data_IF_103966436666
#
_entry.id   IF_103966436666
#
_cell.length_a   1.000
_cell.length_b   1.000
_cell.length_c   1.000
_cell.angle_alpha   90.00
_cell.angle_beta   90.00
_cell.angle_gamma   90.00
#
_symmetry.space_group_name_H-M   'P 1'
#
loop_
_entity.id
_entity.type
_entity.pdbx_description
1 polymer ?
#
# COMPACT_ATOMS: atom_id res chain seq x y z
N UNK A 1 18.55 -4.56 -7.52
CA UNK A 1 18.87 -5.64 -8.26
C UNK A 1 19.14 -7.08 -7.26
N UNK A 2 18.45 -8.03 -7.34
CA UNK A 2 18.68 -9.24 -7.02
C UNK A 2 19.72 -10.33 -8.16
N UNK A 3 21.27 -10.35 -7.20
CA UNK A 3 22.34 -10.84 -8.13
C UNK A 3 22.32 -12.19 -7.53
N UNK A 4 22.17 -13.83 -8.00
CA UNK A 4 22.35 -14.65 -7.19
C UNK A 4 23.94 -14.76 -7.04
N UNK A 5 24.01 -15.12 -5.72
CA UNK A 5 25.40 -15.31 -5.46
C UNK A 5 26.28 -14.57 -4.85
N UNK A 6 25.40 -12.96 -5.02
CA UNK A 6 26.52 -11.53 -4.86
C UNK A 6 25.46 -11.17 -3.40
N UNK A 7 26.25 -10.50 -2.63
CA UNK A 7 26.29 -9.71 -1.90
C UNK A 7 25.98 -8.19 -2.28
N UNK A 8 24.95 -8.04 -3.16
CA UNK A 8 24.26 -6.91 -3.38
C UNK A 8 23.11 -6.25 -2.63
N UNK A 9 22.87 -4.81 -2.29
CA UNK A 9 21.52 -4.89 -1.34
C UNK A 9 20.16 -4.55 -2.98
N UNK A 10 19.79 -6.37 -2.43
CA UNK A 10 18.63 -6.93 -3.58
C UNK A 10 17.58 -5.75 -2.93
N UNK A 11 17.17 -4.99 -3.54
CA UNK A 11 15.82 -4.01 -3.19
C UNK A 11 15.10 -4.96 -4.99
N UNK A 12 13.58 -5.11 -4.51
CA UNK A 12 12.92 -6.06 -6.11
C UNK A 12 12.25 -4.93 -6.58
N UNK A 13 12.02 -3.76 -5.73
CA UNK A 13 11.61 -2.20 -6.64
C UNK A 13 12.32 -1.70 -7.81
N UNK A 14 11.95 -1.37 -8.65
CA UNK A 14 12.48 -0.26 -9.59
C UNK A 14 12.57 0.78 -9.33
N UNK A 15 12.03 1.44 -8.22
CA UNK A 15 11.89 2.72 -7.79
C UNK A 15 12.25 2.48 -6.33
N UNK A 16 13.27 3.80 -5.87
CA UNK A 16 13.23 3.76 -4.06
C UNK A 16 13.72 5.90 -3.88
N UNK A 17 13.72 6.03 -2.44
CA UNK A 17 13.96 7.05 -2.29
C UNK A 17 15.69 6.13 -1.75
N UNK A 18 16.91 7.30 -1.93
CA UNK A 18 18.17 6.74 -1.10
C UNK A 18 18.86 5.82 -2.06
N UNK A 19 19.82 4.84 -1.14
CA UNK A 19 20.00 3.54 -1.97
C UNK A 19 21.00 3.54 -3.01
N UNK A 20 21.99 4.52 -2.39
CA UNK A 20 22.96 5.28 -3.87
C UNK A 20 23.50 3.98 -4.93
N UNK A 21 23.76 2.66 -3.67
CA UNK A 21 24.44 1.50 -4.88
C UNK A 21 23.42 1.12 -5.96
N UNK A 22 21.96 1.17 -5.79
CA UNK A 22 20.77 0.99 -6.83
C UNK A 22 20.56 2.42 -7.37
N UNK A 23 20.89 3.20 -7.15
CA UNK A 23 21.15 4.68 -8.11
C UNK A 23 21.89 4.49 -9.32
N UNK A 24 22.89 3.77 -8.84
CA UNK A 24 24.16 3.35 -9.96
C UNK A 24 24.03 2.45 -11.40
N UNK A 25 22.62 1.42 -10.64
CA UNK A 25 22.58 0.94 -11.23
C UNK A 25 21.30 0.89 -12.02
N UNK A 26 20.16 2.16 -12.26
CA UNK A 26 18.97 2.93 -12.73
C UNK A 26 18.02 2.52 -12.01
N UNK A 27 18.46 2.07 -10.91
CA UNK A 27 16.85 2.30 -10.01
C UNK A 27 16.55 3.89 -9.70
N UNK A 28 15.22 4.21 -9.99
CA UNK A 28 14.80 5.93 -10.01
C UNK A 28 14.15 6.46 -8.77
N UNK A 29 14.55 7.63 -8.65
CA UNK A 29 13.42 8.30 -7.34
C UNK A 29 12.18 9.12 -7.99
N UNK A 30 11.80 9.38 -9.38
CA UNK A 30 10.93 9.67 -9.83
C UNK A 30 9.67 8.96 -8.93
N UNK A 31 8.73 9.61 -8.80
CA UNK A 31 7.56 9.17 -8.21
C UNK A 31 6.45 9.06 -9.76
N UNK A 32 5.69 8.39 -9.18
CA UNK A 32 4.04 8.14 -9.97
C UNK A 32 3.41 8.86 -9.56
N UNK A 33 2.58 10.06 -10.22
CA UNK A 33 1.94 10.96 -9.40
C UNK A 33 0.44 10.33 -10.35
N UNK A 34 -0.36 10.00 -9.59
CA UNK A 34 -1.91 9.69 -9.98
C UNK A 34 -3.24 10.72 -9.19
N UNK A 35 -3.71 11.43 -9.87
CA UNK A 35 -4.30 12.47 -9.89
C UNK A 35 -5.93 11.59 -9.48
N UNK A 36 -7.55 11.85 -8.49
CA UNK A 36 -7.95 11.50 -8.09
C UNK A 36 -8.88 12.73 -7.59
N UNK A 37 -10.02 12.32 -8.43
CA UNK A 37 -11.55 13.01 -7.67
C UNK A 37 -11.99 12.32 -6.22
N UNK A 38 -12.82 13.41 -5.42
CA UNK A 38 -13.01 12.89 -4.39
C UNK A 38 -14.28 12.54 -4.43
N UNK A 39 -15.18 12.92 -5.59
CA UNK A 39 -16.55 12.91 -5.69
C UNK A 39 -16.77 12.75 -7.15
N UNK A 40 -16.82 11.38 -7.38
CA UNK A 40 -17.13 10.93 -9.12
C UNK A 40 -18.71 11.61 -9.42
N UNK A 41 -19.21 12.37 -10.13
CA UNK A 41 -20.17 12.35 -10.98
C UNK A 41 -20.74 11.86 -12.17
N UNK A 42 -21.08 11.54 -12.27
CA UNK A 42 -22.13 11.43 -13.74
C UNK A 42 -23.48 11.69 -13.62
N UNK A 43 -24.23 11.37 -14.93
CA UNK A 43 -25.67 11.74 -15.15
C UNK A 43 -26.51 11.10 -14.29
N UNK A 44 -26.08 10.03 -13.93
CA UNK A 44 -26.91 8.80 -12.95
C UNK A 44 -26.69 8.65 -11.93
N UNK A 45 -25.22 8.88 -11.44
CA UNK A 45 -24.91 8.71 -9.84
C UNK A 45 -24.10 9.45 -9.62
N UNK A 46 -23.87 9.47 -8.55
CA UNK A 46 -22.40 10.27 -7.53
C UNK A 46 -21.98 9.64 -6.10
N UNK A 47 -20.65 8.59 -6.38
CA UNK A 47 -19.45 8.33 -5.79
C UNK A 47 -19.04 8.93 -5.29
N UNK A 48 -18.92 8.81 -3.68
CA UNK A 48 -17.93 10.40 -3.06
C UNK A 48 -17.20 8.73 -2.41
N UNK A 49 -15.69 9.29 -2.20
CA UNK A 49 -14.68 8.37 -1.57
C UNK A 49 -14.23 8.49 -0.21
N UNK A 50 -15.05 7.78 0.76
CA UNK A 50 -15.60 7.32 2.24
C UNK A 50 -14.17 7.71 2.81
N UNK A 51 -12.63 6.82 2.71
CA UNK A 51 -11.75 6.45 3.28
C UNK A 51 -10.75 5.97 1.81
N UNK A 52 -9.64 6.13 2.33
CA UNK A 52 -8.19 5.52 1.84
C UNK A 52 -7.30 4.56 2.83
N UNK A 53 -7.15 3.83 2.20
CA UNK A 53 -6.15 2.72 2.67
C UNK A 53 -4.88 2.93 2.26
N UNK A 54 -3.63 3.17 3.06
CA UNK A 54 -2.59 3.58 3.07
C UNK A 54 -1.44 2.44 3.90
N UNK A 55 -0.96 1.74 3.13
CA UNK A 55 -0.25 0.65 3.82
C UNK A 55 0.72 0.29 2.74
N UNK A 56 2.23 -0.60 3.48
CA UNK A 56 3.64 -1.13 3.20
C UNK A 56 2.76 -2.65 2.75
N UNK A 57 4.03 -3.47 1.82
CA UNK A 57 3.72 -4.36 1.59
C UNK A 57 3.62 -5.47 2.16
N UNK A 58 4.01 -5.52 3.54
CA UNK A 58 3.56 -5.92 4.39
C UNK A 58 2.44 -6.42 4.47
N UNK A 59 1.13 -5.26 4.42
CA UNK A 59 0.07 -6.09 4.88
C UNK A 59 -0.71 -6.57 3.10
N UNK A 60 -0.06 -6.07 2.05
CA UNK A 60 -0.54 -6.42 0.93
C UNK A 60 -0.50 -7.37 0.41
N UNK A 61 0.80 -7.87 0.58
CA UNK A 61 1.45 -8.96 0.24
C UNK A 61 0.58 -10.49 1.22
N UNK A 62 -0.31 -10.40 2.20
CA UNK A 62 -1.11 -11.74 2.63
C UNK A 62 -2.20 -11.16 2.29
N UNK A 63 -3.17 -9.95 2.46
CA UNK A 63 -4.02 -9.39 2.98
C UNK A 63 -5.01 -9.28 1.23
N UNK A 64 -5.98 -9.37 1.07
CA UNK A 64 -6.92 -8.83 -0.02
C UNK A 64 -7.30 -7.39 0.42
N UNK A 65 -7.08 -6.50 -1.07
CA UNK A 65 -7.94 -5.40 -0.77
C UNK A 65 -9.28 -5.42 -0.06
N UNK A 66 -9.98 -6.18 -0.54
CA UNK A 66 -11.55 -6.24 0.04
C UNK A 66 -11.72 -6.37 1.16
N UNK A 67 -10.69 -7.24 1.93
CA UNK A 67 -11.10 -8.10 3.37
C UNK A 67 -10.58 -6.76 4.17
N UNK A 68 -9.09 -5.51 3.91
CA UNK A 68 -8.60 -4.46 4.30
C UNK A 68 -10.07 -3.28 4.40
N UNK A 69 -10.86 -3.77 3.14
CA UNK A 69 -12.32 -2.04 3.07
C UNK A 69 -12.87 -2.87 3.79
N UNK A 70 -13.52 -3.94 4.08
CA UNK A 70 -14.22 -4.58 5.15
C UNK A 70 -13.98 -4.42 6.02
N UNK A 71 -13.38 -4.55 6.98
CA UNK A 71 -12.60 -4.02 8.25
C UNK A 71 -12.50 -2.68 8.43
N UNK A 72 -12.51 -1.93 7.65
CA UNK A 72 -12.35 -0.65 7.98
C UNK A 72 -13.82 0.21 7.39
N UNK A 73 -15.11 -0.38 6.88
CA UNK A 73 -16.36 -0.33 6.68
C UNK A 73 -17.44 -0.94 7.70
N UNK A 74 -15.87 -1.59 8.20
CA UNK A 74 -16.79 -1.85 9.83
C UNK A 74 -17.10 -1.15 11.31
N UNK A 75 -16.37 -0.12 10.82
CA UNK A 75 -15.90 0.77 12.25
C UNK A 75 -16.44 1.97 12.16
N UNK A 76 -16.95 3.04 13.17
CA UNK A 76 -17.09 4.13 12.53
C UNK A 76 -15.80 5.25 12.88
N UNK A 77 -16.02 7.05 12.20
CA UNK A 77 -15.45 7.23 12.22
C UNK A 77 -13.98 7.04 13.44
N UNK A 78 -14.61 7.19 14.56
CA UNK A 78 -14.08 7.58 15.92
C UNK A 78 -13.40 6.55 16.52
N UNK A 79 -13.29 5.12 15.85
CA UNK A 79 -12.81 4.18 16.02
C UNK A 79 -11.67 2.94 14.93
N UNK A 80 -11.40 4.22 14.09
CA UNK A 80 -10.21 3.98 13.08
C UNK A 80 -9.18 3.71 13.41
N UNK A 81 -8.45 3.67 15.08
CA UNK A 81 -7.56 2.78 15.23
C UNK A 81 -7.83 1.12 15.62
N UNK A 82 -9.43 1.09 16.23
CA UNK A 82 -9.70 -0.61 15.73
C UNK A 82 -9.17 -1.27 14.77
N UNK A 83 -9.82 -0.15 13.78
CA UNK A 83 -9.95 -1.12 12.29
C UNK A 83 -8.06 -1.23 11.84
N UNK A 84 -6.95 -0.14 11.79
CA UNK A 84 -5.74 -0.42 11.69
C UNK A 84 -4.95 -1.43 12.43
N UNK A 85 -5.50 -1.32 13.99
CA UNK A 85 -4.83 -2.31 14.55
C UNK A 85 -5.33 -4.29 14.00
N UNK A 86 -6.48 -3.88 13.88
CA UNK A 86 -7.22 -5.03 13.01
C UNK A 86 -6.82 -5.74 11.73
N UNK A 87 -6.28 -4.79 11.07
CA UNK A 87 -5.81 -5.21 9.57
C UNK A 87 -4.52 -5.49 9.95
N UNK A 88 -3.69 -5.08 10.92
CA UNK A 88 -1.83 -5.60 11.07
C UNK A 88 -1.86 -6.54 11.87
N UNK A 89 -2.94 -6.97 12.80
CA UNK A 89 -2.78 -7.99 13.43
C UNK A 89 -3.11 -9.48 12.26
N UNK A 90 -4.09 -8.77 11.87
CA UNK A 90 -4.59 -10.43 10.74
C UNK A 90 -3.94 -10.20 9.63
N UNK A 91 -2.77 -9.24 8.72
CA UNK A 91 -1.93 -9.34 8.33
C UNK A 91 -0.46 -10.41 9.01
N UNK A 92 -0.40 -9.85 9.68
CA UNK A 92 0.56 -10.70 10.78
C UNK A 92 0.37 -12.03 11.43
N UNK A 93 -0.99 -12.66 11.62
CA UNK A 93 -1.40 -14.32 11.39
C UNK A 93 -1.36 -15.04 10.31
N UNK A 94 -1.30 -14.03 9.46
CA UNK A 94 -1.23 -14.83 7.98
C UNK A 94 -0.17 -14.75 7.09
N UNK A 95 1.11 -13.90 7.95
CA UNK A 95 2.70 -14.33 7.50
C UNK A 95 3.21 -15.37 8.63
N UNK A 96 2.56 -16.02 9.51
CA UNK A 96 2.98 -16.94 10.56
C UNK A 96 2.56 -18.20 9.75
#
# INVERSE_FOLDING_TARGET
>A
IYVPGEVWPAIPFSRCLGNLVAKQLGVISKCEVNDRSLEEVNEEFSTKLKFIILATDGVWRVMKDQQAVAIVHAVDKDNVQYAVSSIVLTAQSLWE
#
